data_IF_032909478861
#
_entry.id   IF_032909478861
#
_cell.length_a   1.000
_cell.length_b   1.000
_cell.length_c   1.000
_cell.angle_alpha   90.00
_cell.angle_beta   90.00
_cell.angle_gamma   90.00
#
_symmetry.space_group_name_H-M   'P 1'
#
loop_
_entity.id
_entity.type
_entity.pdbx_description
1 polymer ?
#
# COMPACT_ATOMS: atom_id res chain seq x y z
N UNK A 1 15.25 18.84 27.22
CA UNK A 1 15.85 18.28 26.16
C UNK A 1 16.60 19.19 25.83
N UNK A 2 18.19 18.57 25.69
CA UNK A 2 19.28 19.60 24.72
C UNK A 2 19.24 19.25 23.72
N UNK A 3 19.49 20.43 23.00
CA UNK A 3 19.34 20.85 21.75
C UNK A 3 19.84 19.29 20.51
N UNK A 4 20.88 19.08 20.89
CA UNK A 4 21.50 17.72 20.11
C UNK A 4 19.98 16.72 19.86
N UNK A 5 19.43 16.51 21.09
CA UNK A 5 18.45 15.11 21.05
C UNK A 5 17.44 15.73 19.84
N UNK A 6 17.38 16.85 19.89
CA UNK A 6 16.30 17.34 18.80
C UNK A 6 16.71 17.80 17.67
N UNK A 7 17.75 17.83 17.44
CA UNK A 7 18.87 18.01 16.18
C UNK A 7 17.98 16.33 15.44
N UNK A 8 19.02 15.22 16.33
CA UNK A 8 18.72 13.92 16.33
C UNK A 8 17.51 13.32 15.68
N UNK A 9 16.37 14.06 16.43
CA UNK A 9 14.95 13.75 15.97
C UNK A 9 14.52 14.46 14.56
N UNK A 10 14.92 15.27 14.16
CA UNK A 10 15.03 16.52 13.18
C UNK A 10 15.37 15.24 11.75
N UNK A 11 16.92 14.98 12.08
CA UNK A 11 16.86 14.00 11.09
C UNK A 11 16.51 12.17 10.50
N UNK A 12 15.73 11.96 11.80
CA UNK A 12 15.15 10.49 12.03
C UNK A 12 13.70 11.29 11.14
N UNK A 13 13.53 12.48 11.31
CA UNK A 13 12.31 13.04 10.52
C UNK A 13 12.30 12.54 9.06
N UNK A 14 13.47 13.55 8.70
CA UNK A 14 13.80 13.41 7.63
C UNK A 14 14.06 12.04 6.88
N UNK A 15 14.71 11.34 7.66
CA UNK A 15 15.06 10.13 6.58
C UNK A 15 13.81 9.82 6.09
N UNK A 16 12.68 9.45 7.73
CA UNK A 16 11.24 9.47 7.26
C UNK A 16 10.61 9.72 6.28
N UNK A 17 10.77 11.36 6.08
CA UNK A 17 10.12 11.80 4.70
C UNK A 17 10.74 11.04 3.80
N UNK A 18 12.16 11.14 3.83
CA UNK A 18 12.51 10.57 2.09
C UNK A 18 12.54 8.74 1.95
N UNK A 19 12.35 8.04 2.80
CA UNK A 19 11.84 6.54 2.72
C UNK A 19 10.45 6.86 1.96
N UNK A 20 9.42 7.42 2.36
CA UNK A 20 8.00 7.49 2.32
C UNK A 20 7.62 7.99 0.25
N UNK A 21 9.05 9.13 0.75
CA UNK A 21 9.22 9.61 -0.65
C UNK A 21 9.46 8.73 -1.98
N UNK A 22 10.53 7.81 -1.73
CA UNK A 22 11.07 6.61 -2.25
C UNK A 22 9.92 5.61 -2.71
N UNK A 23 8.93 5.02 -1.46
CA UNK A 23 8.08 4.34 -1.61
C UNK A 23 6.69 4.79 -2.24
N UNK A 24 6.39 6.15 -2.18
CA UNK A 24 5.19 6.80 -3.16
C UNK A 24 4.71 5.80 -4.22
N UNK A 25 5.72 5.14 -5.28
CA UNK A 25 5.49 4.69 -6.26
C UNK A 25 5.35 2.97 -6.04
N UNK A 26 6.05 2.12 -5.10
CA UNK A 26 5.84 1.07 -5.07
C UNK A 26 4.73 0.38 -5.68
N UNK A 27 3.36 0.90 -5.66
CA UNK A 27 2.16 -0.27 -6.07
C UNK A 27 2.00 -0.19 -7.55
N UNK A 28 2.60 1.54 -8.08
CA UNK A 28 3.00 1.60 -9.86
C UNK A 28 3.72 0.73 -10.50
N UNK A 29 4.88 0.87 -9.65
CA UNK A 29 6.19 -0.10 -9.78
C UNK A 29 5.88 -1.79 -9.88
N UNK A 30 5.20 -2.14 -9.33
CA UNK A 30 4.51 -3.43 -9.22
C UNK A 30 3.93 -3.75 -9.34
N UNK A 31 3.08 -2.63 -9.95
CA UNK A 31 1.61 -3.15 -10.90
C UNK A 31 1.31 -3.63 -11.58
N UNK A 32 1.79 -4.37 -12.84
CA UNK A 32 2.38 -5.67 -13.53
C UNK A 32 2.40 -6.82 -12.81
N UNK A 33 3.16 -6.67 -11.71
CA UNK A 33 3.46 -8.22 -10.87
C UNK A 33 2.08 -8.27 -10.17
N UNK A 34 1.39 -7.69 -9.93
CA UNK A 34 0.22 -7.67 -9.34
C UNK A 34 -0.99 -7.71 -10.63
N UNK A 35 -1.00 -7.66 -11.72
CA UNK A 35 -1.99 -7.82 -12.41
C UNK A 35 -1.29 -9.59 -13.10
N UNK A 36 -0.46 -10.20 -13.16
CA UNK A 36 0.16 -11.51 -13.33
C UNK A 36 -0.52 -11.99 -12.27
N UNK A 37 0.10 -11.85 -11.19
CA UNK A 37 -0.53 -12.46 -9.69
C UNK A 37 -1.99 -12.63 -9.78
N UNK A 38 -2.84 -11.69 -9.94
CA UNK A 38 -3.99 -11.72 -9.88
C UNK A 38 -5.12 -12.29 -11.17
N UNK A 39 -4.55 -12.56 -12.12
CA UNK A 39 -4.87 -13.33 -13.67
C UNK A 39 -4.52 -14.50 -13.37
N UNK A 40 -3.45 -15.15 -13.00
CA UNK A 40 -2.54 -16.46 -12.81
C UNK A 40 -3.93 -17.01 -11.44
N UNK A 41 -4.00 -16.32 -10.28
CA UNK A 41 -5.27 -16.61 -9.71
C UNK A 41 -6.68 -16.76 -9.47
N UNK A 42 -6.81 -16.00 -10.54
CA UNK A 42 -8.40 -15.89 -11.11
C UNK A 42 -8.75 -17.67 -11.79
N UNK A 43 -7.86 -17.70 -12.36
CA UNK A 43 -7.70 -19.69 -13.39
C UNK A 43 -7.44 -20.36 -12.82
N UNK A 44 -6.87 -20.06 -11.41
CA UNK A 44 -6.10 -21.56 -10.46
C UNK A 44 -7.26 -21.75 -9.44
N UNK A 45 -8.06 -20.45 -8.73
CA UNK A 45 -9.07 -20.32 -8.09
C UNK A 45 -10.53 -21.27 -8.75
N UNK A 46 -10.61 -21.37 -9.53
CA UNK A 46 -12.12 -22.58 -9.50
C UNK A 46 -11.83 -23.38 -9.50
N UNK A 47 -10.14 -24.47 -9.49
CA UNK A 47 -10.11 -25.58 -9.58
C UNK A 47 -10.08 -26.03 -8.18
N UNK A 48 -10.21 -24.92 -7.11
CA UNK A 48 -9.70 -25.17 -5.79
C UNK A 48 -10.84 -25.87 -5.11
N UNK A 49 -11.33 -27.17 -5.02
CA UNK A 49 -12.53 -27.52 -4.39
C UNK A 49 -12.17 -28.46 -3.46
N UNK A 50 -13.21 -28.86 -2.72
CA UNK A 50 -12.53 -30.20 -1.37
C UNK A 50 -13.07 -31.08 -1.91
N UNK A 51 -13.90 -31.34 -2.75
CA UNK A 51 -13.98 -33.26 -3.46
C UNK A 51 -14.43 -32.82 -4.91
N UNK A 52 -14.90 -31.52 -5.29
CA UNK A 52 -14.85 -31.72 -6.77
C UNK A 52 -14.53 -30.07 -7.31
N UNK A 53 -14.56 -29.75 -8.32
CA UNK A 53 -13.92 -28.30 -8.71
C UNK A 53 -15.12 -27.08 -8.52
N UNK A 54 -14.56 -26.00 -7.59
CA UNK A 54 -15.36 -24.68 -7.29
C UNK A 54 -16.94 -24.26 -7.82
N UNK A 55 -16.15 -24.81 -9.18
CA UNK A 55 -17.36 -23.87 -10.16
C UNK A 55 -18.57 -25.20 -10.25
N UNK A 56 -17.81 -26.74 -10.29
CA UNK A 56 -19.24 -27.38 -10.00
C UNK A 56 -19.49 -27.69 -9.26
N UNK A 57 -19.58 -27.31 -7.81
CA UNK A 57 -19.87 -27.19 -6.83
C UNK A 57 -21.08 -25.90 -6.78
N UNK A 58 -20.70 -25.17 -7.07
CA UNK A 58 -21.60 -23.90 -7.43
C UNK A 58 -22.46 -24.07 -9.20
N UNK A 59 -22.84 -24.60 -9.17
CA UNK A 59 -23.40 -25.33 -10.48
C UNK A 59 -23.25 -23.74 -11.61
N UNK A 60 -21.93 -23.14 -11.67
CA UNK A 60 -21.77 -21.85 -12.28
C UNK A 60 -20.62 -22.44 -13.40
N UNK A 61 -20.86 -21.50 -15.02
CA UNK A 61 -19.98 -21.81 -15.46
C UNK A 61 -18.61 -21.24 -14.98
N UNK A 62 -17.47 -21.95 -15.54
CA UNK A 62 -16.02 -22.04 -15.81
C UNK A 62 -15.74 -19.96 -15.51
N UNK A 63 -15.95 -19.85 -16.56
CA UNK A 63 -15.74 -18.42 -17.22
C UNK A 63 -16.34 -17.35 -15.83
N UNK A 64 -17.52 -17.69 -15.49
CA UNK A 64 -18.35 -16.49 -14.77
C UNK A 64 -17.46 -16.52 -13.81
N UNK A 65 -17.33 -17.75 -13.27
CA UNK A 65 -16.56 -17.38 -11.54
C UNK A 65 -14.94 -16.96 -12.16
N UNK A 66 -13.76 -17.05 -13.56
CA UNK A 66 -12.43 -16.39 -13.50
C UNK A 66 -13.11 -14.95 -13.56
N UNK A 67 -13.65 -14.55 -14.39
CA UNK A 67 -14.59 -13.18 -14.64
C UNK A 67 -14.56 -12.72 -12.88
N UNK A 68 -15.30 -12.99 -12.46
CA UNK A 68 -15.80 -12.87 -10.87
C UNK A 68 -14.62 -12.69 -10.38
N UNK A 69 -13.90 -13.58 -10.12
CA UNK A 69 -12.49 -13.22 -9.37
C UNK A 69 -11.51 -12.22 -9.89
N UNK A 70 -11.47 -12.29 -10.86
CA UNK A 70 -10.99 -10.68 -11.58
C UNK A 70 -11.46 -9.41 -11.31
N UNK A 71 -12.82 -9.46 -11.35
CA UNK A 71 -13.60 -8.39 -10.53
C UNK A 71 -12.92 -8.21 -9.31
N UNK A 72 -13.42 -8.99 -8.37
CA UNK A 72 -12.83 -8.92 -6.99
C UNK A 72 -11.38 -8.53 -6.65
N UNK A 73 -10.55 -8.80 -7.30
CA UNK A 73 -9.15 -9.01 -6.99
C UNK A 73 -8.83 -7.21 -7.74
N UNK A 74 -9.36 -6.80 -9.11
CA UNK A 74 -8.92 -5.56 -9.28
C UNK A 74 -9.71 -4.71 -8.49
N UNK A 75 -10.72 -5.16 -7.90
CA UNK A 75 -12.02 -4.07 -7.04
C UNK A 75 -10.91 -3.69 -5.76
N UNK A 76 -10.69 -5.31 -4.83
CA UNK A 76 -9.78 -5.16 -3.71
C UNK A 76 -8.18 -4.50 -3.84
N UNK A 77 -7.63 -4.78 -5.26
CA UNK A 77 -6.47 -3.23 -5.44
C UNK A 77 -6.97 -2.39 -5.59
N UNK A 78 -7.81 -1.63 -6.32
CA UNK A 78 -8.06 -0.34 -6.11
C UNK A 78 -8.07 0.37 -5.15
N UNK A 79 -9.16 -0.25 -3.91
CA UNK A 79 -9.60 -0.05 -2.66
C UNK A 79 -8.00 0.10 -1.71
N UNK A 80 -7.51 -0.75 -2.12
CA UNK A 80 -5.72 -0.57 -1.39
C UNK A 80 -5.33 0.37 -1.63
N UNK A 81 -4.93 0.62 -3.12
CA UNK A 81 -4.42 1.63 -4.13
C UNK A 81 -4.88 3.25 -3.38
N UNK A 82 -5.91 3.14 -2.66
CA UNK A 82 -6.66 4.34 -2.57
C UNK A 82 -5.94 4.64 -1.07
N UNK A 83 -6.74 3.52 -0.44
CA UNK A 83 -6.19 3.50 1.20
C UNK A 83 -4.49 4.07 1.35
N UNK A 84 -3.91 3.65 0.68
CA UNK A 84 -2.17 3.36 0.75
C UNK A 84 -1.82 5.35 0.44
N UNK A 85 -2.65 5.78 -0.56
CA UNK A 85 -2.52 6.80 -1.44
C UNK A 85 -2.86 8.06 -0.16
N UNK A 86 -4.04 8.00 0.63
CA UNK A 86 -4.54 8.73 1.64
C UNK A 86 -3.49 8.34 2.80
N UNK A 87 -3.03 7.24 2.98
CA UNK A 87 -2.58 7.17 4.37
C UNK A 87 -1.24 7.78 4.21
N UNK A 88 -0.52 7.74 2.99
CA UNK A 88 0.84 8.08 2.79
C UNK A 88 1.04 9.86 2.64
N UNK A 89 -0.36 10.33 2.53
CA UNK A 89 -0.82 11.52 2.40
C UNK A 89 -0.85 12.12 3.88
N UNK A 90 -1.18 11.31 4.34
CA UNK A 90 -1.76 11.65 6.09
C UNK A 90 -0.65 11.86 6.41
N UNK A 91 0.66 11.01 6.66
CA UNK A 91 1.68 10.56 7.46
C UNK A 91 2.48 11.30 6.73
N UNK A 92 2.76 11.98 5.34
CA UNK A 92 3.62 12.66 5.17
C UNK A 92 3.40 14.74 5.85
N UNK A 93 1.75 14.68 5.72
CA UNK A 93 1.88 16.15 6.44
C UNK A 93 1.86 16.17 7.83
N UNK A 94 1.76 14.66 8.88
CA UNK A 94 2.17 14.78 10.02
C UNK A 94 3.95 14.94 10.11
N UNK A 95 4.50 14.58 9.35
CA UNK A 95 5.83 14.48 9.10
C UNK A 95 6.13 15.89 8.95
N UNK A 96 5.94 16.25 7.97
CA UNK A 96 6.37 17.63 7.45
C UNK A 96 5.72 18.95 8.37
N UNK A 97 4.83 18.74 9.47
CA UNK A 97 4.61 19.44 10.37
C UNK A 97 5.82 19.07 11.40
N UNK A 98 5.86 18.23 11.81
CA UNK A 98 7.08 17.92 12.95
C UNK A 98 8.48 18.21 12.56
N UNK A 99 8.73 18.20 11.37
CA UNK A 99 9.96 19.02 11.08
C UNK A 99 9.77 20.31 10.91
N UNK A 100 8.68 20.54 10.84
CA UNK A 100 8.87 22.83 11.25
C UNK A 100 8.79 22.64 12.48
N UNK A 101 8.41 22.30 13.29
CA UNK A 101 8.13 22.24 14.88
C UNK A 101 9.51 21.88 15.58
N UNK A 102 10.37 20.66 14.93
CA UNK A 102 12.00 20.80 15.27
C UNK A 102 12.56 22.05 15.13
N UNK A 103 12.48 22.22 13.86
CA UNK A 103 13.58 23.24 12.68
C UNK A 103 13.12 25.00 13.83
N UNK A 104 11.67 25.40 14.02
CA UNK A 104 11.45 26.55 15.38
C UNK A 104 12.04 26.38 16.50
N UNK A 105 11.93 25.15 17.17
CA UNK A 105 12.52 24.56 18.47
C UNK A 105 13.47 24.68 18.91
N UNK A 106 14.59 24.45 17.38
CA UNK A 106 15.84 24.50 17.74
C UNK A 106 16.52 25.87 17.09
N UNK A 107 15.93 26.49 16.72
CA UNK A 107 16.08 28.03 16.41
C UNK A 107 15.99 29.02 17.78
N UNK A 108 14.57 28.33 18.45
CA UNK A 108 14.62 29.31 19.63
C UNK A 108 16.09 29.07 21.09
N UNK A 109 16.66 28.13 20.55
CA UNK A 109 17.65 27.82 21.13
C UNK A 109 19.41 28.55 20.85
N UNK A 110 19.23 29.40 19.41
CA UNK A 110 19.89 30.73 19.27
C UNK A 110 19.92 31.64 19.61
#
# INVERSE_FOLDING_TARGET
MTKYYKEKALLATENKIDSIKRDADFFKRNLNRFIVFGTLASFVAPNYGKDKPLYAELNVSYYDLVVFFVIVFASICFISYIIWKVQDRTRMRKLLKRKKELEEEIKSYE
#
